data_IF_807718784753
#
_entry.id   IF_807718784753
#
_cell.length_a   1.000
_cell.length_b   1.000
_cell.length_c   1.000
_cell.angle_alpha   90.00
_cell.angle_beta   90.00
_cell.angle_gamma   90.00
#
_symmetry.space_group_name_H-M   'P 1'
#
loop_
_entity.id
_entity.type
_entity.pdbx_description
1 polymer ?
#
# COMPACT_ATOMS: atom_id res chain seq x y z
N UNK A 1 -15.87 -27.01 37.65
CA UNK A 1 -15.84 -25.66 37.54
C UNK A 1 -13.79 -25.55 37.35
N UNK A 2 -13.65 -25.97 36.13
CA UNK A 2 -11.94 -26.11 35.55
C UNK A 2 -12.29 -25.47 33.94
N UNK A 3 -12.94 -24.36 33.74
CA UNK A 3 -12.73 -23.40 32.47
C UNK A 3 -12.24 -21.82 32.47
N UNK A 4 -12.81 -21.62 33.67
CA UNK A 4 -11.84 -20.05 34.06
C UNK A 4 -10.41 -19.54 34.20
N UNK A 5 -9.72 -20.42 34.81
CA UNK A 5 -8.15 -20.21 35.27
C UNK A 5 -7.59 -20.25 33.71
N UNK A 6 -7.91 -21.66 32.69
CA UNK A 6 -7.02 -21.44 31.45
C UNK A 6 -7.53 -20.34 30.53
N UNK A 7 -8.73 -19.45 31.19
CA UNK A 7 -8.65 -18.24 29.81
C UNK A 7 -7.53 -17.13 30.63
N UNK A 8 -7.49 -16.99 31.90
CA UNK A 8 -7.20 -15.76 32.65
C UNK A 8 -5.27 -16.00 32.62
N UNK A 9 -5.19 -17.01 32.58
CA UNK A 9 -3.26 -17.25 32.04
C UNK A 9 -3.15 -17.20 30.67
N UNK A 10 -3.94 -16.99 29.57
CA UNK A 10 -4.06 -16.66 28.36
C UNK A 10 -3.63 -15.03 28.11
N UNK A 11 -4.86 -14.29 29.01
CA UNK A 11 -4.48 -12.64 29.00
C UNK A 11 -3.31 -12.18 29.43
N UNK A 12 -3.51 -12.69 30.82
CA UNK A 12 -2.33 -12.72 30.96
C UNK A 12 -0.61 -12.39 29.88
N UNK A 13 -0.65 -13.32 28.99
CA UNK A 13 0.27 -13.76 28.31
C UNK A 13 0.12 -12.49 27.12
N UNK A 14 -1.39 -12.28 26.67
CA UNK A 14 -1.49 -11.53 25.67
C UNK A 14 -0.74 -10.22 26.46
N UNK A 15 -1.51 -9.39 27.46
CA UNK A 15 -0.69 -8.33 27.64
C UNK A 15 0.44 -8.50 28.13
N UNK A 16 1.17 -9.42 28.19
CA UNK A 16 2.78 -8.81 28.35
C UNK A 16 3.59 -9.00 27.08
N UNK A 17 2.81 -9.94 25.97
CA UNK A 17 3.03 -9.66 24.40
C UNK A 17 3.08 -8.21 23.94
N UNK A 18 1.34 -7.57 24.03
CA UNK A 18 1.37 -6.09 23.92
C UNK A 18 2.44 -5.05 24.68
N UNK A 19 2.55 -5.26 25.58
CA UNK A 19 3.51 -4.59 26.74
C UNK A 19 5.13 -4.45 26.15
N UNK A 20 5.22 -5.79 25.92
CA UNK A 20 6.94 -5.87 24.95
C UNK A 20 6.82 -5.08 23.73
N UNK A 21 6.09 -5.43 22.76
CA UNK A 21 5.97 -4.50 21.79
C UNK A 21 5.96 -3.02 21.94
N UNK A 22 4.98 -3.03 22.79
CA UNK A 22 4.66 -1.28 23.39
C UNK A 22 6.01 -0.95 23.44
N UNK A 23 6.84 -1.47 24.51
CA UNK A 23 8.19 -0.97 24.82
C UNK A 23 9.13 -0.55 23.58
N UNK A 24 9.03 -1.62 22.97
CA UNK A 24 9.84 -1.51 21.42
C UNK A 24 9.45 -0.30 20.56
N UNK A 25 8.35 0.13 20.72
CA UNK A 25 7.73 1.32 19.92
C UNK A 25 8.41 2.58 20.67
N UNK A 26 8.15 2.66 22.00
CA UNK A 26 8.20 4.14 22.68
C UNK A 26 9.99 3.91 23.16
N UNK A 27 10.75 3.08 22.44
CA UNK A 27 12.15 3.20 22.62
C UNK A 27 12.69 4.00 21.33
N UNK A 28 12.00 4.47 20.93
CA UNK A 28 12.04 4.73 19.10
C UNK A 28 11.71 6.54 19.27
N UNK A 29 13.03 7.20 19.08
CA UNK A 29 12.84 8.62 19.24
C UNK A 29 12.27 9.30 18.07
N UNK A 30 11.91 8.48 17.02
CA UNK A 30 11.13 8.95 15.93
C UNK A 30 10.54 8.31 14.93
N UNK A 31 9.66 8.55 14.44
CA UNK A 31 8.86 7.63 13.19
C UNK A 31 9.85 7.27 12.44
N UNK A 32 9.87 5.29 11.62
CA UNK A 32 10.48 4.71 10.98
C UNK A 32 10.45 6.06 9.63
N UNK A 33 11.30 6.34 8.76
CA UNK A 33 11.47 6.56 7.47
C UNK A 33 11.18 5.60 6.65
N UNK A 34 11.29 3.70 7.50
CA UNK A 34 11.03 2.78 5.88
C UNK A 34 11.13 1.78 7.41
N UNK A 35 10.45 0.82 6.35
CA UNK A 35 9.98 -0.37 6.73
C UNK A 35 11.24 -1.53 7.11
N UNK A 36 12.27 -1.01 6.91
CA UNK A 36 13.35 -1.70 7.17
C UNK A 36 13.89 -1.66 8.49
N UNK A 37 13.39 -0.39 9.06
CA UNK A 37 13.78 0.49 10.22
C UNK A 37 12.84 0.15 11.04
N UNK A 38 11.19 0.04 10.67
CA UNK A 38 10.20 -0.23 11.39
C UNK A 38 10.05 -1.46 12.69
N UNK A 39 9.23 -1.47 13.65
CA UNK A 39 9.57 -2.78 14.78
C UNK A 39 8.97 -3.80 14.10
N UNK A 40 9.25 -4.71 13.78
CA UNK A 40 9.03 -6.09 13.18
C UNK A 40 9.31 -7.42 14.01
N UNK A 41 8.07 -8.43 13.75
CA UNK A 41 8.35 -10.08 14.44
C UNK A 41 7.91 -11.23 13.42
N UNK A 42 8.58 -12.26 13.38
CA UNK A 42 7.59 -12.78 12.74
C UNK A 42 5.69 -13.55 13.23
N UNK A 43 5.26 -13.76 12.36
CA UNK A 43 3.91 -14.19 13.11
C UNK A 43 4.00 -14.86 14.10
N UNK A 44 4.84 -16.20 13.69
CA UNK A 44 4.57 -17.20 14.95
C UNK A 44 5.57 -17.18 16.39
N UNK A 45 6.34 -15.95 16.11
CA UNK A 45 7.18 -15.46 17.31
C UNK A 45 6.01 -14.93 18.15
N UNK A 46 4.99 -13.67 17.73
CA UNK A 46 3.75 -13.09 18.42
C UNK A 46 2.72 -14.02 18.97
N UNK A 47 2.61 -14.89 18.27
CA UNK A 47 1.53 -16.37 18.65
C UNK A 47 2.46 -17.06 19.69
N UNK A 48 3.59 -17.20 20.22
CA UNK A 48 4.98 -17.87 20.73
C UNK A 48 4.76 -16.96 21.96
N UNK A 49 5.17 -15.38 21.85
CA UNK A 49 5.16 -14.71 23.25
C UNK A 49 3.67 -14.66 24.09
N UNK A 50 2.69 -14.85 22.81
CA UNK A 50 1.37 -14.57 23.87
C UNK A 50 0.94 -16.20 24.25
N UNK A 51 1.94 -16.99 24.25
CA UNK A 51 2.10 -18.18 25.02
C UNK A 51 0.95 -19.34 24.35
N UNK A 52 1.05 -18.91 23.55
CA UNK A 52 0.04 -20.00 22.51
C UNK A 52 1.20 -20.38 21.43
N UNK A 53 0.91 -22.21 21.73
CA UNK A 53 1.68 -22.74 20.23
C UNK A 53 1.05 -23.41 19.00
N UNK A 54 -0.69 -22.29 18.74
CA UNK A 54 -0.92 -22.86 17.39
C UNK A 54 -1.72 -21.52 16.84
N UNK A 55 -1.85 -21.51 16.11
CA UNK A 55 -2.59 -20.45 15.14
C UNK A 55 -4.04 -20.35 15.48
N UNK A 56 -4.88 -19.64 15.73
CA UNK A 56 -6.13 -19.76 16.13
C UNK A 56 -6.64 -18.19 15.52
N UNK A 57 -8.12 -18.60 15.16
CA UNK A 57 -8.28 -16.92 14.33
C UNK A 57 -8.86 -15.60 15.32
N UNK A 58 -9.47 -16.93 16.84
CA UNK A 58 -9.62 -16.39 17.93
C UNK A 58 -8.84 -15.86 18.66
N UNK A 59 -7.56 -16.37 18.62
CA UNK A 59 -6.24 -15.50 19.38
C UNK A 59 -5.95 -14.38 18.43
N UNK A 60 -5.81 -14.45 17.02
CA UNK A 60 -5.07 -13.72 16.24
C UNK A 60 -6.52 -11.90 16.61
N UNK A 61 -7.65 -12.83 16.51
CA UNK A 61 -8.52 -11.90 16.87
C UNK A 61 -8.42 -10.85 18.10
N UNK A 62 -8.16 -11.34 19.10
CA UNK A 62 -7.68 -10.96 20.80
C UNK A 62 -6.43 -10.35 20.35
N UNK A 63 -5.83 -10.86 19.51
CA UNK A 63 -4.50 -9.97 20.06
C UNK A 63 -4.42 -8.70 19.27
N UNK A 64 -4.91 -8.66 17.82
CA UNK A 64 -5.29 -7.66 17.38
C UNK A 64 -5.73 -6.77 17.97
N UNK A 65 -7.06 -6.91 18.72
CA UNK A 65 -7.83 -5.44 19.55
C UNK A 65 -7.01 -5.78 20.84
N UNK A 66 -6.12 -6.11 21.60
CA UNK A 66 -5.18 -5.80 22.34
C UNK A 66 -4.04 -4.92 22.12
N UNK A 67 -3.43 -5.32 20.97
CA UNK A 67 -2.55 -4.12 20.14
C UNK A 67 -3.31 -3.35 19.94
N UNK A 68 -4.05 -3.02 19.03
CA UNK A 68 -5.38 -1.23 18.88
C UNK A 68 -5.21 -0.58 20.39
N UNK A 69 -5.89 -1.63 21.18
CA UNK A 69 -6.05 -0.63 22.56
C UNK A 69 -4.52 -0.17 23.06
N UNK A 70 -3.45 -0.29 22.72
CA UNK A 70 -2.12 -0.21 23.25
C UNK A 70 -1.94 0.49 21.89
N UNK A 71 -2.65 1.11 21.00
CA UNK A 71 -1.97 2.14 20.01
C UNK A 71 -1.40 1.86 19.22
N UNK A 72 -0.99 0.15 19.33
CA UNK A 72 -0.20 -0.66 18.56
C UNK A 72 -1.29 -0.74 17.16
N UNK A 73 -0.37 -0.58 16.00
CA UNK A 73 -1.17 -0.73 14.10
C UNK A 73 -0.66 -1.80 13.97
N UNK A 74 -0.77 -2.71 13.29
CA UNK A 74 0.14 -3.88 12.83
C UNK A 74 -0.01 -3.76 11.53
N UNK A 75 0.93 -3.83 10.19
CA UNK A 75 1.13 -4.59 9.07
C UNK A 75 1.81 -5.71 8.20
N UNK A 76 0.74 -6.31 7.99
CA UNK A 76 -0.43 -7.08 7.52
C UNK A 76 -1.06 -7.24 8.86
N UNK A 77 -2.40 -7.29 8.91
CA UNK A 77 -3.13 -7.23 10.10
C UNK A 77 -2.91 -8.71 10.80
N UNK A 78 -3.14 -8.61 12.35
CA UNK A 78 -2.68 -10.05 12.47
C UNK A 78 -3.76 -11.35 12.15
N UNK A 79 -5.10 -10.55 11.76
CA UNK A 79 -6.58 -11.14 11.49
C UNK A 79 -5.83 -11.43 9.47
N UNK A 80 -5.05 -10.77 9.07
CA UNK A 80 -5.51 -10.72 7.70
C UNK A 80 -5.45 -12.25 7.14
N UNK A 81 -6.18 -13.05 6.90
CA UNK A 81 -6.70 -14.50 6.35
C UNK A 81 -5.12 -14.72 5.66
N UNK A 82 -4.47 -14.21 4.46
CA UNK A 82 -3.47 -14.26 3.78
C UNK A 82 -1.99 -14.12 4.31
N UNK A 83 -2.04 -14.12 6.22
CA UNK A 83 -1.02 -13.90 6.93
C UNK A 83 -0.47 -15.61 6.58
N UNK A 84 0.88 -15.94 6.18
CA UNK A 84 1.79 -17.23 6.64
C UNK A 84 2.05 -17.26 8.05
N UNK A 85 2.37 -18.64 8.43
CA UNK A 85 2.97 -19.00 9.71
C UNK A 85 4.32 -17.91 9.59
N UNK A 86 5.28 -18.17 8.76
CA UNK A 86 6.41 -17.10 8.75
C UNK A 86 6.47 -15.53 8.28
N UNK A 87 5.16 -15.33 8.70
CA UNK A 87 4.97 -13.82 8.42
C UNK A 87 5.53 -12.80 8.98
N UNK A 88 6.22 -11.74 8.19
CA UNK A 88 6.75 -10.53 9.20
C UNK A 88 5.50 -9.78 9.57
N UNK A 89 5.31 -9.23 10.33
CA UNK A 89 4.52 -8.58 11.01
C UNK A 89 5.28 -6.55 11.52
N UNK A 90 5.20 -5.68 11.03
CA UNK A 90 5.42 -4.97 11.12
C UNK A 90 4.62 -3.97 12.11
N UNK A 91 4.89 -3.29 12.98
CA UNK A 91 4.25 -2.71 14.09
C UNK A 91 4.73 -1.29 14.15
N UNK A 92 3.56 0.04 14.42
CA UNK A 92 3.86 0.89 14.52
C UNK A 92 2.84 1.80 15.74
N UNK A 93 3.14 2.77 16.24
CA UNK A 93 2.50 3.53 16.84
C UNK A 93 1.88 4.23 16.00
N UNK A 94 0.05 4.38 16.64
CA UNK A 94 -0.59 4.97 16.09
C UNK A 94 -0.99 6.05 15.50
N UNK A 95 0.13 6.53 16.12
CA UNK A 95 -0.02 8.51 15.95
C UNK A 95 1.31 8.73 15.08
N UNK A 96 2.17 7.73 14.81
CA UNK A 96 3.09 7.78 14.34
C UNK A 96 3.20 6.60 13.51
N UNK A 97 2.71 6.49 12.38
CA UNK A 97 2.77 5.48 11.24
C UNK A 97 3.81 6.60 10.12
N UNK A 98 4.27 5.30 9.38
CA UNK A 98 4.98 5.95 7.93
C UNK A 98 3.76 6.32 6.80
N UNK A 99 3.75 7.75 6.41
CA UNK A 99 3.14 8.11 5.43
C UNK A 99 3.65 7.22 4.08
N UNK A 100 1.70 7.28 3.51
CA UNK A 100 2.18 6.18 2.69
C UNK A 100 1.54 4.97 2.58
N UNK A 101 1.47 4.24 3.73
CA UNK A 101 1.19 2.80 3.92
C UNK A 101 -0.34 3.22 3.39
N UNK A 102 -0.78 1.81 2.68
CA UNK A 102 -2.08 2.12 2.32
C UNK A 102 -2.62 1.47 3.82
N UNK A 103 -4.45 1.18 3.58
CA UNK A 103 -5.12 1.19 4.85
C UNK A 103 -5.56 -0.56 4.25
N UNK A 104 -5.39 -1.07 3.16
CA UNK A 104 -5.80 -2.33 2.77
C UNK A 104 -4.86 -3.73 2.97
N UNK A 105 -5.64 -4.91 3.06
CA UNK A 105 -4.70 -5.93 3.52
C UNK A 105 -3.75 -6.36 2.05
N UNK A 106 -2.88 -7.11 2.26
CA UNK A 106 -1.64 -7.23 1.17
C UNK A 106 -2.96 -7.58 -0.01
N UNK A 107 -2.54 -7.16 -1.14
CA UNK A 107 -2.68 -7.73 -2.46
C UNK A 107 -1.77 -8.13 -3.60
N UNK A 108 -1.47 -9.16 -4.07
CA UNK A 108 -0.41 -9.25 -5.07
C UNK A 108 -1.42 -9.63 -6.17
N UNK A 109 -0.21 -9.02 -7.17
CA UNK A 109 -1.38 -8.77 -8.72
C UNK A 109 -0.45 -9.90 -9.35
N UNK A 110 -1.06 -10.99 -9.88
CA UNK A 110 -0.37 -11.60 -11.03
C UNK A 110 -0.23 -11.14 -12.24
N UNK A 111 -0.62 -10.25 -12.42
CA UNK A 111 -0.98 -8.71 -14.05
C UNK A 111 -1.31 -7.77 -13.62
N UNK A 112 -1.16 -6.80 -14.74
CA UNK A 112 -1.58 -5.50 -14.72
C UNK A 112 -2.92 -5.16 -14.72
N UNK A 113 -3.90 -6.35 -15.08
CA UNK A 113 -5.15 -6.54 -15.68
C UNK A 113 -5.75 -6.52 -14.13
N UNK A 114 -5.57 -7.30 -13.47
CA UNK A 114 -5.34 -7.70 -12.04
C UNK A 114 -5.39 -6.49 -11.06
N UNK A 115 -4.16 -5.49 -11.09
CA UNK A 115 -3.98 -4.36 -10.30
C UNK A 115 -5.19 -3.73 -10.52
N UNK A 116 -5.38 -2.89 -12.25
CA UNK A 116 -6.32 -2.61 -12.54
C UNK A 116 -7.85 -2.81 -11.97
N UNK A 117 -8.19 -4.12 -11.73
CA UNK A 117 -9.36 -4.27 -11.77
C UNK A 117 -9.43 -4.09 -10.22
N UNK A 118 -8.39 -4.17 -9.43
CA UNK A 118 -8.28 -3.91 -7.84
C UNK A 118 -8.39 -2.24 -7.62
N UNK A 119 -7.68 -1.34 -8.17
CA UNK A 119 -7.64 0.04 -8.57
C UNK A 119 -9.50 0.29 -8.70
N UNK A 120 -10.02 -0.06 -9.54
CA UNK A 120 -11.06 0.30 -10.41
C UNK A 120 -11.98 -0.02 -8.70
N UNK A 121 -12.26 -1.43 -8.60
CA UNK A 121 -13.18 -1.64 -7.56
C UNK A 121 -12.68 -0.62 -6.24
N UNK A 122 -12.02 -0.20 -6.23
CA UNK A 122 -11.51 0.08 -4.71
C UNK A 122 -11.23 2.08 -4.89
N UNK A 123 -11.48 2.96 -6.31
CA UNK A 123 -11.00 3.70 -6.36
C UNK A 123 -11.25 4.83 -4.93
N UNK A 124 -12.39 4.43 -4.11
CA UNK A 124 -12.83 5.52 -3.04
C UNK A 124 -11.84 5.31 -1.63
N UNK A 125 -11.24 4.43 -1.91
CA UNK A 125 -9.82 4.00 -0.66
C UNK A 125 -8.74 4.68 -0.71
N UNK A 126 -8.25 4.98 -1.52
CA UNK A 126 -7.27 6.02 -2.40
C UNK A 126 -7.66 7.57 -2.03
N UNK A 127 -7.04 8.57 -1.45
CA UNK A 127 -7.68 9.92 -1.15
C UNK A 127 -7.04 10.32 -2.79
N UNK A 128 -5.72 10.00 -3.52
CA UNK A 128 -5.44 10.45 -4.25
C UNK A 128 -6.33 10.34 -5.51
N UNK A 129 -7.19 9.20 -5.30
CA UNK A 129 -8.09 8.64 -6.77
C UNK A 129 -9.73 8.72 -6.38
N UNK A 130 -9.95 9.32 -4.99
CA UNK A 130 -10.97 9.98 -4.70
C UNK A 130 -11.88 10.95 -5.11
N UNK A 131 -13.00 10.54 -6.05
CA UNK A 131 -13.95 11.49 -6.71
C UNK A 131 -13.30 11.46 -8.63
N UNK A 132 -12.69 10.44 -8.82
CA UNK A 132 -12.44 10.30 -9.90
C UNK A 132 -13.71 9.61 -10.64
N UNK A 133 -13.82 10.03 -11.99
CA UNK A 133 -15.18 9.50 -12.48
C UNK A 133 -14.57 8.61 -13.97
N UNK A 134 -14.00 6.95 -14.40
CA UNK A 134 -13.66 6.85 -14.92
C UNK A 134 -14.29 7.03 -16.39
N UNK A 135 -13.37 7.52 -17.22
CA UNK A 135 -14.30 8.10 -18.53
C UNK A 135 -13.78 6.56 -19.76
N UNK A 136 -12.41 6.30 -19.60
CA UNK A 136 -12.34 5.37 -21.07
C UNK A 136 -11.51 4.32 -20.29
N UNK A 137 -11.43 2.73 -20.50
CA UNK A 137 -10.21 1.62 -20.34
C UNK A 137 -9.46 1.31 -21.59
N UNK A 138 -7.76 1.98 -21.37
CA UNK A 138 -7.23 1.33 -22.51
C UNK A 138 -7.12 2.18 -23.33
N UNK A 139 -7.40 3.59 -23.20
CA UNK A 139 -7.92 4.65 -24.37
C UNK A 139 -6.75 4.55 -24.77
N UNK A 140 -6.96 4.81 -26.30
CA UNK A 140 -6.02 4.35 -27.65
C UNK A 140 -6.12 6.33 -27.88
N UNK A 141 -4.38 7.31 -27.93
CA UNK A 141 -4.34 8.29 -28.16
C UNK A 141 -4.11 8.56 -29.90
N UNK A 142 -3.93 9.54 -30.53
CA UNK A 142 -4.01 9.87 -31.45
C UNK A 142 -2.14 9.34 -32.11
N UNK A 143 -1.58 9.58 -30.75
CA UNK A 143 0.03 8.71 -31.38
C UNK A 143 -0.10 7.39 -31.60
N UNK A 144 -1.08 6.75 -31.52
CA UNK A 144 -0.80 5.14 -31.56
C UNK A 144 -0.60 4.69 -29.51
N UNK A 145 -0.52 5.13 -29.00
CA UNK A 145 0.22 4.99 -27.76
C UNK A 145 -1.43 4.70 -26.96
N UNK A 146 -1.56 4.23 -25.60
CA UNK A 146 -2.62 3.91 -24.84
C UNK A 146 -2.63 4.07 -22.94
N UNK A 147 -3.45 5.05 -22.73
CA UNK A 147 -3.55 4.93 -21.13
C UNK A 147 -4.19 3.68 -20.59
N UNK A 148 -3.93 3.30 -19.80
CA UNK A 148 -4.43 2.39 -18.65
C UNK A 148 -5.82 2.45 -18.29
N UNK A 149 -5.91 3.78 -17.53
CA UNK A 149 -7.40 4.22 -17.65
C UNK A 149 -7.08 6.16 -17.75
N UNK A 150 -8.10 6.36 -18.35
CA UNK A 150 -8.42 7.90 -18.15
C UNK A 150 -9.58 8.21 -17.89
N UNK A 151 -9.23 8.93 -16.67
CA UNK A 151 -10.18 9.50 -16.13
C UNK A 151 -11.09 11.09 -15.91
N UNK A 152 -11.91 11.47 -15.45
CA UNK A 152 -12.50 12.46 -15.00
C UNK A 152 -11.66 13.27 -13.73
N UNK A 153 -11.73 14.49 -13.18
CA UNK A 153 -11.90 14.76 -12.15
C UNK A 153 -13.11 16.13 -11.94
N UNK A 154 -14.06 15.89 -11.78
CA UNK A 154 -15.49 17.33 -12.46
C UNK A 154 -14.64 18.08 -11.52
N UNK A 155 -14.98 18.38 -9.98
CA UNK A 155 -14.33 19.07 -8.80
C UNK A 155 -13.26 20.31 -9.09
N UNK A 156 -12.06 19.36 -9.56
CA UNK A 156 -11.01 20.04 -10.32
C UNK A 156 -10.63 20.31 -11.96
N UNK A 157 -11.52 20.12 -12.70
CA UNK A 157 -12.11 20.44 -13.71
C UNK A 157 -10.62 19.23 -14.52
N UNK A 158 -10.37 18.36 -14.26
CA UNK A 158 -9.22 17.75 -14.64
C UNK A 158 -9.14 16.30 -15.59
N UNK A 159 -8.34 16.27 -16.30
CA UNK A 159 -8.77 15.59 -17.14
C UNK A 159 -7.24 14.04 -16.59
N UNK A 160 -7.26 13.03 -16.16
CA UNK A 160 -6.44 12.36 -15.12
C UNK A 160 -5.84 10.91 -15.74
N UNK A 161 -5.03 10.89 -16.55
CA UNK A 161 -3.96 9.38 -16.98
C UNK A 161 -3.72 8.73 -16.06
N UNK A 162 -4.07 7.42 -16.04
CA UNK A 162 -3.20 6.21 -15.00
C UNK A 162 -2.48 5.77 -15.74
N UNK A 163 -1.23 5.36 -15.00
CA UNK A 163 -0.57 4.34 -15.77
C UNK A 163 -0.17 3.31 -14.28
N UNK A 164 -0.41 1.58 -14.92
CA UNK A 164 -0.06 1.16 -14.00
C UNK A 164 0.86 0.14 -14.18
N UNK A 165 1.61 -0.06 -13.31
CA UNK A 165 2.88 -0.76 -13.48
C UNK A 165 2.92 -2.08 -12.19
N UNK A 166 3.25 -3.16 -12.65
CA UNK A 166 3.45 -4.58 -11.38
C UNK A 166 4.38 -4.45 -10.94
N UNK A 167 6.05 -3.52 -11.51
CA UNK A 167 7.51 -3.29 -10.93
C UNK A 167 7.62 -2.22 -10.80
N UNK A 168 8.74 -1.66 -10.40
CA UNK A 168 9.59 -0.45 -9.85
C UNK A 168 9.68 0.03 -11.56
N UNK A 169 9.15 1.27 -11.44
CA UNK A 169 9.54 2.05 -12.75
C UNK A 169 11.07 2.30 -12.93
N UNK A 170 11.28 1.60 -14.00
CA UNK A 170 12.99 1.73 -14.64
C UNK A 170 12.90 2.85 -15.78
N UNK A 171 13.64 2.80 -16.56
CA UNK A 171 14.04 4.36 -17.56
C UNK A 171 13.15 3.81 -18.68
N UNK A 172 12.71 2.75 -18.94
CA UNK A 172 11.69 2.33 -20.04
C UNK A 172 10.73 3.07 -19.76
N UNK A 173 10.01 2.98 -18.39
CA UNK A 173 8.58 3.77 -17.37
C UNK A 173 8.82 4.98 -17.93
N UNK A 174 10.26 5.83 -17.77
CA UNK A 174 10.53 7.07 -17.57
C UNK A 174 10.02 7.44 -19.04
N UNK A 175 10.97 7.25 -20.12
CA UNK A 175 10.20 7.53 -21.73
C UNK A 175 9.02 7.18 -21.82
N UNK A 176 8.31 6.37 -21.39
CA UNK A 176 6.86 5.58 -21.80
C UNK A 176 6.45 7.15 -20.95
N UNK A 177 6.31 7.38 -19.76
CA UNK A 177 5.58 7.92 -18.97
C UNK A 177 5.69 9.84 -19.41
N UNK A 178 6.78 10.22 -20.01
CA UNK A 178 6.88 11.43 -20.76
C UNK A 178 6.53 11.67 -22.03
N UNK A 179 6.25 10.81 -22.82
CA UNK A 179 5.47 10.39 -23.76
C UNK A 179 3.64 10.32 -23.34
N UNK A 180 3.49 10.02 -22.17
CA UNK A 180 2.31 9.73 -22.20
C UNK A 180 1.67 11.55 -21.42
N UNK A 181 2.34 12.69 -20.57
CA UNK A 181 2.17 13.39 -20.45
C UNK A 181 2.19 13.92 -21.48
N UNK A 182 3.12 14.08 -23.04
CA UNK A 182 2.71 14.80 -23.77
C UNK A 182 1.20 14.70 -24.76
N UNK A 183 0.63 13.15 -24.65
CA UNK A 183 -0.38 12.62 -25.05
C UNK A 183 -1.85 13.11 -24.28
N UNK A 184 -1.59 13.73 -22.73
CA UNK A 184 -2.31 13.47 -21.86
C UNK A 184 -2.64 15.26 -21.68
N UNK A 185 -1.95 16.18 -22.35
CA UNK A 185 -1.88 17.62 -22.84
C UNK A 185 -2.81 17.66 -23.71
N UNK A 186 -2.33 17.32 -24.72
CA UNK A 186 -3.21 17.14 -26.21
C UNK A 186 -4.68 16.85 -26.12
N UNK A 187 -4.96 15.38 -25.26
CA UNK A 187 -6.25 15.11 -25.28
C UNK A 187 -7.13 16.25 -24.26
N UNK A 188 -6.45 16.92 -22.85
CA UNK A 188 -7.04 17.49 -21.76
C UNK A 188 -7.40 19.14 -22.51
N UNK A 189 -6.74 19.12 -23.57
CA UNK A 189 -6.79 20.63 -24.07
C UNK A 189 -7.96 20.38 -25.47
N UNK A 190 -8.13 19.48 -25.64
CA UNK A 190 -9.80 19.12 -26.42
C UNK A 190 -10.40 19.19 -25.68
N UNK A 191 -10.21 18.75 -24.35
CA UNK A 191 -11.84 18.52 -23.63
C UNK A 191 -12.08 19.94 -22.72
N UNK A 192 -11.04 20.78 -22.93
CA UNK A 192 -10.90 22.45 -21.77
C UNK A 192 -10.58 22.00 -20.45
N UNK A 193 -9.56 20.64 -20.10
CA UNK A 193 -9.49 19.98 -18.65
C UNK A 193 -7.76 20.37 -18.06
N UNK A 194 -7.62 20.87 -17.09
CA UNK A 194 -6.27 20.67 -16.82
C UNK A 194 -5.68 19.08 -16.61
N UNK A 195 -4.70 19.07 -17.06
CA UNK A 195 -3.93 17.34 -17.51
C UNK A 195 -3.55 17.30 -16.01
N UNK A 196 -3.78 15.99 -15.34
CA UNK A 196 -2.66 15.36 -14.28
C UNK A 196 -2.42 13.72 -14.63
N UNK A 197 -1.03 13.46 -14.55
CA UNK A 197 -0.54 12.00 -14.41
C UNK A 197 -0.59 11.52 -13.31
N UNK A 198 -0.93 10.08 -13.28
CA UNK A 198 -1.07 9.08 -11.98
C UNK A 198 -0.22 8.19 -12.52
N UNK A 199 1.06 7.62 -11.91
CA UNK A 199 1.67 6.88 -11.77
C UNK A 199 1.42 5.57 -10.96
N UNK A 200 0.71 4.34 -10.74
CA UNK A 200 1.01 3.31 -9.87
C UNK A 200 1.82 2.50 -10.08
N UNK A 201 2.96 2.23 -9.04
CA UNK A 201 4.01 1.65 -9.54
C UNK A 201 4.27 0.39 -8.41
N UNK A 202 4.48 -0.96 -9.02
CA UNK A 202 5.34 -1.50 -7.63
C UNK A 202 6.75 -1.41 -7.33
N UNK A 203 6.98 -1.34 -6.17
CA UNK A 203 8.48 -1.59 -5.36
C UNK A 203 8.71 0.05 -5.22
N UNK A 204 9.87 -0.09 -4.53
CA UNK A 204 10.54 1.74 -4.79
C UNK A 204 10.96 2.16 -6.07
N UNK A 205 10.28 3.38 -6.29
CA UNK A 205 11.00 3.44 -7.57
C UNK A 205 12.25 4.45 -7.63
N UNK A 206 12.83 4.22 -8.88
CA UNK A 206 14.06 4.58 -8.86
C UNK A 206 14.31 6.84 -8.70
N UNK A 207 14.92 6.99 -7.26
CA UNK A 207 14.71 8.61 -7.07
C UNK A 207 15.05 9.67 -8.61
N UNK A 208 16.13 8.53 -9.33
CA UNK A 208 16.34 9.54 -10.48
C UNK A 208 15.03 9.82 -11.37
N UNK A 209 14.40 8.35 -12.18
CA UNK A 209 13.13 7.82 -12.69
C UNK A 209 12.10 9.25 -12.62
N UNK A 210 11.85 8.94 -10.35
CA UNK A 210 10.96 10.06 -10.04
C UNK A 210 10.87 11.74 -10.59
N UNK A 211 11.86 11.69 -10.53
CA UNK A 211 12.65 13.13 -10.35
C UNK A 211 12.03 13.60 -12.08
N UNK A 212 13.02 12.99 -12.55
CA UNK A 212 12.81 13.32 -14.31
C UNK A 212 11.44 13.63 -15.06
N UNK A 213 10.62 12.31 -14.03
CA UNK A 213 8.95 12.43 -14.46
C UNK A 213 8.36 13.92 -13.87
N UNK A 214 8.61 14.15 -12.80
CA UNK A 214 8.34 15.32 -11.96
C UNK A 214 8.89 16.12 -12.52
N UNK A 215 10.22 16.33 -12.78
CA UNK A 215 10.41 17.87 -13.37
C UNK A 215 10.12 17.93 -14.73
N UNK A 216 9.84 16.92 -15.25
CA UNK A 216 9.15 17.26 -17.30
C UNK A 216 7.94 17.29 -16.73
N UNK A 217 6.70 16.92 -16.17
CA UNK A 217 5.71 17.26 -15.87
C UNK A 217 5.46 18.84 -15.23
N UNK A 218 6.28 19.29 -14.53
CA UNK A 218 5.95 20.55 -14.13
C UNK A 218 6.52 21.66 -14.70
N UNK A 219 7.15 21.17 -15.86
CA UNK A 219 8.36 22.02 -16.94
C UNK A 219 6.21 22.67 -18.11
N UNK A 220 5.51 21.45 -17.80
CA UNK A 220 4.46 21.49 -18.99
C UNK A 220 3.43 21.71 -18.14
N UNK A 221 3.25 22.05 -17.00
CA UNK A 221 2.00 22.53 -15.74
C UNK A 221 1.19 21.64 -16.05
N UNK A 222 1.87 20.64 -16.10
CA UNK A 222 0.65 18.96 -15.76
C UNK A 222 1.24 18.70 -14.36
N UNK A 223 -0.02 18.06 -13.50
CA UNK A 223 -0.11 17.88 -12.08
C UNK A 223 0.65 15.83 -12.14
N UNK A 224 1.21 16.23 -11.42
CA UNK A 224 2.04 14.76 -11.22
C UNK A 224 1.88 13.88 -9.76
N UNK A 225 1.45 12.50 -9.96
CA UNK A 225 1.46 11.76 -8.47
C UNK A 225 1.92 10.19 -8.54
N UNK A 226 2.28 9.78 -7.81
CA UNK A 226 3.32 8.54 -7.93
C UNK A 226 2.51 7.65 -6.54
N UNK A 227 2.12 6.49 -6.87
CA UNK A 227 1.51 5.72 -6.03
C UNK A 227 2.09 4.71 -5.93
N UNK A 228 2.84 3.80 -5.07
CA UNK A 228 3.04 2.88 -4.75
C UNK A 228 2.72 1.59 -4.00
N UNK A 229 3.00 0.39 -4.99
CA UNK A 229 2.09 -0.44 -4.54
C UNK A 229 3.12 -1.59 -4.11
N UNK A 230 2.93 -2.70 -3.35
CA UNK A 230 4.23 -3.35 -2.43
C UNK A 230 3.50 -4.85 -2.74
N UNK A 231 4.20 -5.51 -3.79
CA UNK A 231 4.13 -7.05 -3.91
C UNK A 231 4.85 -7.72 -3.31
N UNK A 232 4.59 -8.78 -1.57
CA UNK A 232 5.29 -9.31 -1.36
C UNK A 232 5.15 -10.68 -1.51
N UNK A 233 6.87 -11.29 -2.06
CA UNK A 233 7.07 -12.33 -2.34
C UNK A 233 7.27 -13.00 -1.07
N UNK A 234 7.11 -14.22 -0.53
CA UNK A 234 7.62 -15.10 -0.19
C UNK A 234 8.09 -16.18 -0.57
N UNK A 235 9.45 -16.82 -0.79
CA UNK A 235 10.00 -17.86 -1.42
C UNK A 235 10.18 -18.98 -0.08
N UNK A 236 9.90 -20.27 -0.76
CA UNK A 236 10.17 -21.27 0.22
C UNK A 236 11.12 -22.03 -0.17
N UNK A 237 11.96 -23.43 0.52
CA UNK A 237 12.48 -24.08 0.07
C UNK A 237 11.34 -24.90 -0.15
N UNK A 238 12.04 -26.22 -1.28
CA UNK A 238 11.04 -27.17 -1.82
C UNK A 238 11.54 -28.26 -0.77
N UNK A 239 10.14 -29.31 -0.52
CA UNK A 239 10.70 -30.21 0.60
C UNK A 239 11.72 -31.33 -0.21
#
# INVERSE_FOLDING_TARGET
MSSVAAVAADDEKVAQCVAYYRKLLDARPKTPESLQQATRSGLQQIIHRAGAKRRTDVLLARLDEAFAEKGIVTRPRLTDPKNRPDERIYMFDRRHQLKGLSKLTRQSFPDENSLRQFILANLHEFDELRGLTVVEKEKRQTSGRRFDLLCKRPRRNQLVAIELKLKAADYRTVGQSLQYIDDLIIEADKQGCSPHFILIAGGQPNPAAHDQIQDYAEARGVGVTFLLHRVEMSLRLHP
#
